data_IF_485681869012
#
_entry.id   IF_485681869012
#
_cell.length_a   1.000
_cell.length_b   1.000
_cell.length_c   1.000
_cell.angle_alpha   90.00
_cell.angle_beta   90.00
_cell.angle_gamma   90.00
#
_symmetry.space_group_name_H-M   'P 1'
#
loop_
_entity.id
_entity.type
_entity.pdbx_description
1 polymer ?
#
# COMPACT_ATOMS: atom_id res chain seq x y z
N UNK A 1 29.75 -1.07 -72.21
CA UNK A 1 30.63 -1.98 -71.63
C UNK A 1 32.22 -1.26 -71.03
N UNK A 2 32.47 -1.81 -69.67
CA UNK A 2 32.50 -3.54 -68.93
C UNK A 2 32.23 -2.40 -67.35
N UNK A 3 31.07 -3.36 -66.28
CA UNK A 3 31.81 -4.81 -65.92
C UNK A 3 32.92 -4.32 -65.08
N UNK A 4 32.81 -4.94 -63.56
CA UNK A 4 33.81 -5.62 -62.66
C UNK A 4 35.00 -5.28 -61.84
N UNK A 5 34.15 -5.31 -60.06
CA UNK A 5 34.82 -5.38 -59.21
C UNK A 5 35.81 -4.14 -58.75
N UNK A 6 35.50 -4.07 -57.53
CA UNK A 6 36.30 -4.45 -56.23
C UNK A 6 35.10 -4.13 -54.92
N UNK A 7 34.96 -5.43 -54.07
CA UNK A 7 34.30 -5.38 -52.81
C UNK A 7 35.42 -4.90 -51.76
N UNK A 8 34.67 -5.03 -50.74
CA UNK A 8 35.35 -5.49 -48.85
C UNK A 8 36.55 -3.96 -48.36
N UNK A 9 35.07 -3.36 -47.66
CA UNK A 9 35.90 -2.65 -46.45
C UNK A 9 34.43 -2.42 -45.61
N UNK A 10 33.58 -2.82 -45.37
CA UNK A 10 32.11 -2.64 -44.98
C UNK A 10 31.96 -3.13 -44.20
N UNK A 11 32.59 -4.44 -43.07
CA UNK A 11 31.99 -5.72 -42.18
C UNK A 11 32.76 -5.82 -41.36
N UNK A 12 33.39 -4.46 -40.78
CA UNK A 12 34.48 -4.12 -39.52
C UNK A 12 34.00 -3.19 -38.50
N UNK A 13 32.56 -2.21 -38.61
CA UNK A 13 32.18 -1.72 -37.10
C UNK A 13 31.31 -1.97 -36.50
N UNK A 14 31.03 -3.34 -36.28
CA UNK A 14 29.61 -3.79 -35.80
C UNK A 14 30.52 -4.46 -34.86
N UNK A 15 32.09 -4.52 -33.98
CA UNK A 15 32.47 -4.78 -32.91
C UNK A 15 32.86 -3.83 -31.84
N UNK A 16 32.49 -3.89 -30.75
CA UNK A 16 32.99 -3.05 -29.56
C UNK A 16 32.23 -1.54 -29.74
N UNK A 17 30.69 -1.56 -29.79
CA UNK A 17 29.84 -1.30 -28.15
C UNK A 17 30.06 -1.53 -27.61
N UNK A 18 30.62 -1.15 -26.18
CA UNK A 18 30.21 -2.17 -24.96
C UNK A 18 29.05 -2.49 -24.82
N UNK A 19 28.23 -3.22 -24.69
CA UNK A 19 27.12 -3.60 -24.33
C UNK A 19 27.31 -3.55 -22.94
N UNK A 20 27.45 -2.17 -22.15
CA UNK A 20 27.06 -1.76 -20.98
C UNK A 20 25.16 -2.55 -21.12
N UNK A 21 25.22 -2.76 -20.95
CA UNK A 21 23.89 -3.80 -19.75
C UNK A 21 24.01 -2.73 -18.55
N UNK A 22 24.02 -1.79 -18.38
CA UNK A 22 23.68 -1.33 -17.48
C UNK A 22 22.03 -1.69 -17.00
N UNK A 23 22.52 -2.87 -16.49
CA UNK A 23 21.02 -3.63 -15.74
C UNK A 23 20.94 -2.31 -14.67
N UNK A 24 20.24 -1.16 -15.05
CA UNK A 24 19.24 -0.32 -14.68
C UNK A 24 18.42 -1.06 -13.38
N UNK A 25 19.27 -0.87 -12.15
CA UNK A 25 19.00 -1.58 -11.11
C UNK A 25 17.26 -0.94 -10.37
N UNK A 26 16.56 -1.85 -10.68
CA UNK A 26 14.83 -1.30 -10.84
C UNK A 26 14.60 -0.92 -9.73
N UNK A 27 14.29 0.56 -9.02
CA UNK A 27 14.10 0.98 -8.17
C UNK A 27 12.75 0.73 -7.66
N UNK A 28 12.96 -0.09 -6.50
CA UNK A 28 11.47 -0.63 -5.99
C UNK A 28 10.89 0.11 -4.90
N UNK A 29 9.56 0.36 -4.71
CA UNK A 29 9.33 1.29 -3.70
C UNK A 29 9.29 0.43 -2.66
N UNK A 30 9.56 1.01 -1.32
CA UNK A 30 9.17 -0.04 -0.36
C UNK A 30 8.39 0.77 0.75
N UNK A 31 7.60 0.61 1.60
CA UNK A 31 7.21 1.39 3.34
C UNK A 31 7.77 0.78 4.39
N UNK A 32 8.16 1.72 5.26
CA UNK A 32 8.64 1.13 6.19
C UNK A 32 7.44 1.27 7.52
N UNK A 33 6.53 1.06 8.03
CA UNK A 33 5.54 1.11 8.72
C UNK A 33 6.00 1.96 10.19
N UNK A 34 5.50 2.45 10.86
CA UNK A 34 5.69 3.13 11.99
C UNK A 34 4.71 2.80 13.24
N UNK A 35 3.50 3.00 12.91
CA UNK A 35 2.47 1.89 13.71
C UNK A 35 1.18 1.94 12.70
N UNK A 36 0.26 1.10 13.39
CA UNK A 36 -0.69 0.50 12.91
C UNK A 36 -1.90 0.20 13.98
N UNK A 37 -2.60 1.46 14.44
CA UNK A 37 -3.42 1.41 15.82
C UNK A 37 -4.73 1.59 15.52
N UNK A 38 -5.62 1.36 16.47
CA UNK A 38 -7.50 1.56 16.53
C UNK A 38 -7.44 3.25 16.97
N UNK A 39 -8.22 3.77 16.41
CA UNK A 39 -8.46 5.56 16.75
C UNK A 39 -9.20 5.28 17.90
N UNK A 40 -8.51 6.32 19.03
CA UNK A 40 -9.52 6.40 20.51
C UNK A 40 -10.84 7.49 20.01
N UNK A 41 -11.68 6.77 19.06
CA UNK A 41 -13.17 7.14 19.16
C UNK A 41 -13.90 6.21 20.02
N UNK A 42 -15.10 7.17 20.80
CA UNK A 42 -16.00 6.35 20.92
C UNK A 42 -17.20 5.53 19.92
N UNK A 43 -17.19 4.69 20.63
CA UNK A 43 -18.00 3.63 19.92
C UNK A 43 -17.00 2.62 18.63
N UNK A 44 -15.68 3.16 18.85
CA UNK A 44 -15.09 2.13 17.94
C UNK A 44 -15.06 0.55 17.69
N UNK A 45 -15.14 0.01 16.90
CA UNK A 45 -15.80 -1.10 17.08
C UNK A 45 -14.74 -2.65 17.03
N UNK A 46 -13.73 -1.68 16.92
CA UNK A 46 -11.68 -2.30 17.06
C UNK A 46 -11.88 -2.28 18.61
N UNK A 47 -12.05 -3.75 19.39
CA UNK A 47 -11.55 -3.13 20.99
C UNK A 47 -10.00 -3.52 20.49
N UNK A 48 -9.61 -4.34 20.49
CA UNK A 48 -8.15 -5.06 19.88
C UNK A 48 -7.67 -4.56 18.50
N UNK A 49 -6.24 -4.54 18.49
CA UNK A 49 -5.55 -4.20 17.20
C UNK A 49 -4.31 -4.45 17.65
N UNK A 50 -3.57 -5.26 17.68
CA UNK A 50 -1.83 -5.83 17.71
C UNK A 50 -1.56 -5.75 16.62
N UNK A 51 -0.58 -5.26 15.47
CA UNK A 51 0.03 -5.48 14.89
C UNK A 51 1.57 -5.76 14.71
N UNK A 52 2.28 -6.92 14.23
CA UNK A 52 3.90 -6.72 14.31
C UNK A 52 4.06 -6.61 12.80
N UNK A 53 5.21 -5.86 12.82
CA UNK A 53 6.09 -5.99 11.90
C UNK A 53 7.27 -6.67 11.25
N UNK A 54 7.46 -7.45 10.27
CA UNK A 54 8.65 -8.36 10.02
C UNK A 54 9.16 -8.19 8.75
N UNK A 55 10.28 -8.55 8.95
CA UNK A 55 11.04 -8.53 7.27
C UNK A 55 11.49 -10.29 6.86
N UNK A 56 10.41 -10.53 5.45
CA UNK A 56 10.82 -11.60 5.21
C UNK A 56 11.59 -11.12 3.80
N UNK A 57 12.70 -11.71 4.17
CA UNK A 57 13.46 -11.60 3.29
C UNK A 57 14.14 -9.86 2.94
N UNK A 58 13.51 -9.69 1.72
CA UNK A 58 13.41 -7.93 1.96
C UNK A 58 12.18 -7.17 2.01
N UNK A 59 11.11 -7.74 2.01
CA UNK A 59 9.69 -7.25 2.13
C UNK A 59 9.30 -7.21 3.49
N UNK A 60 8.88 -6.12 3.60
CA UNK A 60 8.10 -5.78 4.68
C UNK A 60 6.44 -6.48 4.86
N UNK A 61 6.45 -7.44 5.88
CA UNK A 61 5.35 -7.84 5.94
C UNK A 61 4.62 -7.86 7.63
N UNK A 62 3.94 -7.80 7.91
CA UNK A 62 2.86 -7.50 8.86
C UNK A 62 1.43 -9.07 9.01
N UNK A 63 1.65 -9.18 10.42
CA UNK A 63 0.80 -9.86 11.14
C UNK A 63 -0.25 -8.97 11.84
N UNK A 64 -1.34 -9.40 11.69
CA UNK A 64 -1.99 -8.59 12.72
C UNK A 64 -2.83 -9.97 13.84
N UNK A 65 -3.16 -9.07 14.60
CA UNK A 65 -4.55 -9.87 15.64
C UNK A 65 -5.50 -8.93 16.19
N UNK A 66 -6.80 -8.85 16.39
CA UNK A 66 -7.57 -8.08 15.95
C UNK A 66 -8.66 -7.84 16.53
N UNK A 67 -9.93 -7.65 17.69
CA UNK A 67 -10.91 -8.07 17.74
C UNK A 67 -12.05 -7.13 17.36
N UNK A 68 -12.87 -7.12 16.61
CA UNK A 68 -14.30 -6.17 16.05
C UNK A 68 -15.24 -7.29 16.78
N UNK A 69 -16.28 -6.00 18.06
CA UNK A 69 -17.23 -6.16 18.46
C UNK A 69 -18.35 -6.33 18.36
N UNK A 70 -18.48 -6.00 17.22
CA UNK A 70 -20.34 -5.56 16.66
C UNK A 70 -20.15 -5.94 14.68
N UNK A 71 -20.86 -6.76 14.67
CA UNK A 71 -21.13 -6.89 13.38
C UNK A 71 -21.99 -5.75 12.98
N UNK A 72 -21.50 -5.52 11.15
CA UNK A 72 -22.69 -4.46 10.48
C UNK A 72 -23.21 -4.91 9.04
N UNK A 73 -24.09 -4.99 8.94
CA UNK A 73 -24.83 -5.39 7.83
C UNK A 73 -23.63 -4.79 6.35
N UNK A 74 -23.50 -3.39 6.47
CA UNK A 74 -22.20 -3.04 5.36
C UNK A 74 -22.02 -1.59 5.94
N UNK A 75 -21.24 -1.45 5.42
CA UNK A 75 -20.49 0.28 5.32
C UNK A 75 -20.48 0.90 4.36
N UNK A 76 -21.50 1.71 3.99
CA UNK A 76 -22.24 2.88 3.47
C UNK A 76 -21.30 3.57 2.93
N UNK A 77 -20.44 3.95 3.85
CA UNK A 77 -19.41 4.85 3.49
C UNK A 77 -17.86 4.77 4.26
N UNK A 78 -16.82 4.96 3.10
CA UNK A 78 -15.27 4.91 3.86
C UNK A 78 -14.83 6.36 3.70
N UNK A 79 -13.88 6.99 4.68
CA UNK A 79 -13.10 8.34 4.49
C UNK A 79 -11.94 7.47 4.88
N UNK A 80 -10.96 7.95 3.84
CA UNK A 80 -9.53 7.85 3.99
C UNK A 80 -8.88 9.32 4.04
N UNK A 81 -8.17 9.79 5.24
CA UNK A 81 -7.66 10.69 5.13
C UNK A 81 -6.30 10.79 5.05
N UNK A 82 -5.30 11.18 4.41
CA UNK A 82 -3.91 10.93 4.53
C UNK A 82 -3.38 12.27 4.83
N UNK A 83 -2.18 12.55 5.49
CA UNK A 83 -1.66 14.01 6.13
C UNK A 83 -0.33 13.36 5.91
N UNK A 84 0.69 14.55 5.27
CA UNK A 84 2.06 14.72 5.78
C UNK A 84 2.49 15.06 6.46
N UNK A 85 3.60 14.74 7.26
CA UNK A 85 3.72 14.81 8.59
C UNK A 85 5.44 14.74 8.44
N UNK A 86 6.03 15.62 9.12
CA UNK A 86 7.85 15.62 9.40
C UNK A 86 8.31 14.65 10.29
N UNK A 87 7.36 14.32 11.62
CA UNK A 87 7.93 13.02 12.31
C UNK A 87 6.48 12.70 13.01
N UNK A 88 6.58 11.44 13.09
CA UNK A 88 5.80 10.37 13.69
C UNK A 88 4.83 10.67 14.93
N UNK A 89 5.00 11.58 15.97
CA UNK A 89 4.59 11.65 17.35
C UNK A 89 4.02 12.64 17.67
N UNK A 90 3.98 14.09 16.55
CA UNK A 90 3.22 15.22 16.70
C UNK A 90 2.69 15.52 15.85
N UNK A 91 1.49 15.42 16.18
CA UNK A 91 0.35 16.14 15.68
C UNK A 91 0.43 17.34 14.36
N UNK A 92 1.27 18.27 15.67
CA UNK A 92 1.16 20.08 15.20
C UNK A 92 1.96 19.69 13.96
N UNK A 93 2.94 18.90 13.84
CA UNK A 93 3.76 19.25 12.47
C UNK A 93 3.32 18.03 11.24
N UNK A 94 1.90 17.88 11.17
CA UNK A 94 1.03 17.19 9.95
C UNK A 94 0.10 18.22 9.29
N UNK A 95 0.29 18.42 7.93
CA UNK A 95 -0.20 18.79 6.66
C UNK A 95 -0.95 18.50 5.94
N UNK A 96 -2.32 18.82 6.26
CA UNK A 96 -3.55 18.12 5.29
C UNK A 96 -3.13 18.02 3.83
N UNK A 97 -3.05 16.13 3.32
CA UNK A 97 -2.71 15.68 2.04
C UNK A 97 -3.99 15.74 1.48
N UNK A 98 -4.81 14.64 1.71
CA UNK A 98 -6.07 14.17 0.66
C UNK A 98 -6.76 13.76 1.52
N UNK A 99 -8.27 13.69 1.32
CA UNK A 99 -9.35 13.39 1.49
C UNK A 99 -10.18 12.59 0.54
N UNK A 100 -10.25 10.72 0.74
CA UNK A 100 -10.84 10.12 -0.25
C UNK A 100 -12.28 9.73 0.91
N UNK A 101 -13.11 10.41 -0.09
CA UNK A 101 -14.67 10.09 0.51
C UNK A 101 -14.94 8.73 -0.59
N UNK A 102 -15.35 7.60 -0.03
CA UNK A 102 -16.12 6.02 -0.98
C UNK A 102 -17.31 6.39 -0.39
N UNK A 103 -18.10 7.01 -1.05
CA UNK A 103 -19.89 7.15 -0.42
C UNK A 103 -20.46 6.29 -1.15
N UNK A 104 -21.81 6.65 -0.98
CA UNK A 104 -23.01 5.95 -1.74
C UNK A 104 -23.17 4.53 -1.61
N UNK A 105 -22.80 3.76 -0.94
CA UNK A 105 -22.84 2.33 -0.48
C UNK A 105 -22.16 1.24 -1.58
N UNK A 106 -20.98 2.31 -1.80
CA UNK A 106 -19.41 1.96 -1.98
C UNK A 106 -18.60 1.99 -1.50
N UNK A 107 -18.90 1.81 0.09
CA UNK A 107 -17.95 1.38 1.18
C UNK A 107 -17.31 0.38 1.35
N UNK A 108 -18.17 -0.38 0.81
CA UNK A 108 -17.43 -2.38 0.93
C UNK A 108 -16.74 -2.52 -0.61
N UNK A 109 -17.63 -2.28 -1.74
CA UNK A 109 -16.53 -2.02 -2.59
C UNK A 109 -15.52 -1.80 -3.19
N UNK A 110 -15.18 -0.52 -2.03
CA UNK A 110 -14.18 -0.24 -2.38
C UNK A 110 -13.23 -0.88 -1.29
N UNK A 111 -13.54 -1.18 -0.01
CA UNK A 111 -12.91 -2.41 0.57
C UNK A 111 -12.57 -3.18 0.00
N UNK A 112 -13.44 -4.11 -0.80
CA UNK A 112 -12.97 -5.19 -1.41
C UNK A 112 -12.56 -5.20 -2.79
N UNK A 113 -12.29 -4.24 -3.03
CA UNK A 113 -11.65 -3.26 -4.25
C UNK A 113 -10.36 -4.00 -4.20
N UNK A 114 -9.74 -4.82 -5.33
CA UNK A 114 -8.63 -6.16 -5.51
C UNK A 114 -7.59 -5.18 -6.16
N UNK A 115 -7.92 -3.69 -6.93
CA UNK A 115 -6.64 -3.16 -7.53
C UNK A 115 -6.68 -1.85 -6.15
N UNK A 116 -7.05 -2.22 -4.96
CA UNK A 116 -6.27 -0.68 -4.17
C UNK A 116 -5.16 -2.15 -3.26
N UNK A 117 -4.43 -0.95 -2.79
CA UNK A 117 -2.91 -1.78 -2.08
C UNK A 117 -3.12 -2.65 -0.94
N UNK A 118 -4.90 -2.29 -0.41
CA UNK A 118 -4.63 -3.44 1.08
C UNK A 118 -5.37 -4.46 0.31
N UNK A 119 -5.66 -5.02 -1.05
CA UNK A 119 -6.44 -5.89 -1.23
C UNK A 119 -5.72 -7.30 -0.49
N UNK A 120 -4.58 -7.77 -0.86
CA UNK A 120 -4.23 -8.87 -0.18
C UNK A 120 -4.20 -8.99 1.24
N UNK A 121 -4.33 -7.78 1.74
CA UNK A 121 -4.31 -8.18 3.24
C UNK A 121 -5.84 -8.38 3.59
N UNK A 122 -6.67 -7.53 3.03
CA UNK A 122 -8.63 -8.07 2.72
C UNK A 122 -8.39 -9.74 2.37
N UNK A 123 -7.99 -10.22 1.47
CA UNK A 123 -7.97 -11.50 0.97
C UNK A 123 -7.47 -12.12 1.93
N UNK A 124 -6.33 -12.10 2.80
CA UNK A 124 -5.60 -13.23 3.45
C UNK A 124 -6.34 -13.17 5.11
N UNK A 125 -7.22 -12.13 5.27
CA UNK A 125 -7.39 -12.25 6.63
C UNK A 125 -7.96 -13.30 6.85
N UNK A 126 -8.41 -13.87 8.25
CA UNK A 126 -8.83 -14.97 9.07
C UNK A 126 -9.75 -14.30 10.15
N UNK A 127 -11.58 -14.58 10.18
CA UNK A 127 -11.88 -15.02 9.22
C UNK A 127 -12.12 -14.18 7.70
N UNK A 128 -12.26 -14.37 6.44
CA UNK A 128 -12.07 -13.92 5.70
C UNK A 128 -12.99 -12.36 5.85
N UNK A 129 -12.45 -11.20 5.54
CA UNK A 129 -13.04 -10.20 5.45
C UNK A 129 -14.04 -9.83 4.44
N UNK A 130 -15.62 -9.65 4.85
CA UNK A 130 -16.79 -9.60 3.92
C UNK A 130 -17.57 -8.40 4.49
N UNK A 131 -18.09 -8.21 3.59
CA UNK A 131 -19.32 -7.24 3.34
C UNK A 131 -20.52 -8.12 3.84
N UNK A 132 -21.69 -8.39 4.72
CA UNK A 132 -21.30 -7.73 5.65
C UNK A 132 -20.31 -8.17 6.73
N UNK A 133 -19.92 -6.92 7.19
CA UNK A 133 -18.43 -7.24 8.47
C UNK A 133 -18.87 -8.04 9.57
N UNK A 134 -18.28 -9.17 9.70
CA UNK A 134 -18.96 -10.14 11.54
C UNK A 134 -17.75 -9.22 12.67
N UNK A 135 -18.86 -9.38 13.87
CA UNK A 135 -17.91 -9.81 14.89
C UNK A 135 -17.27 -11.02 14.84
N UNK A 136 -15.85 -10.80 15.29
CA UNK A 136 -14.95 -11.94 15.18
C UNK A 136 -13.69 -11.56 15.37
N UNK A 137 -12.80 -12.25 16.11
CA UNK A 137 -11.38 -12.18 15.91
C UNK A 137 -10.47 -12.01 15.06
N UNK A 138 -10.12 -11.12 14.02
CA UNK A 138 -9.07 -11.48 12.91
C UNK A 138 -7.85 -11.66 13.09
N UNK A 139 -7.27 -12.45 12.18
CA UNK A 139 -5.62 -12.95 12.20
C UNK A 139 -5.24 -12.45 11.07
N UNK A 140 -4.05 -11.78 10.49
CA UNK A 140 -3.55 -12.53 9.48
C UNK A 140 -1.93 -12.52 9.73
N UNK A 141 -0.90 -13.28 8.89
CA UNK A 141 0.20 -13.96 9.07
C UNK A 141 0.70 -13.39 7.83
N UNK A 142 1.63 -12.70 7.85
CA UNK A 142 3.17 -12.22 6.93
C UNK A 142 2.33 -12.06 6.00
N UNK A 143 0.84 -11.01 6.22
CA UNK A 143 0.40 -10.00 4.61
C UNK A 143 1.26 -9.02 4.44
N UNK A 144 1.34 -8.59 2.71
CA UNK A 144 1.47 -7.81 2.23
C UNK A 144 0.98 -6.62 1.51
N UNK A 145 1.36 -5.42 1.37
CA UNK A 145 0.58 -4.77 0.67
C UNK A 145 0.69 -4.80 -0.78
N UNK A 146 -0.52 -4.52 -1.41
CA UNK A 146 -0.12 -4.91 -3.47
C UNK A 146 1.28 -3.35 -3.74
N UNK A 147 2.37 -3.58 -3.41
CA UNK A 147 3.46 -3.01 -3.95
C UNK A 147 2.66 -1.97 -5.77
N UNK A 148 2.56 -3.09 -6.26
CA UNK A 148 2.30 -2.39 -8.03
C UNK A 148 1.23 -1.31 -7.96
N UNK A 149 0.54 -1.79 -6.66
CA UNK A 149 -1.08 -0.79 -6.41
C UNK A 149 0.04 0.94 -5.74
N UNK A 150 0.83 0.69 -4.94
CA UNK A 150 1.28 1.26 -4.28
C UNK A 150 2.05 2.12 -5.16
N UNK A 151 3.29 1.19 -6.05
CA UNK A 151 4.05 1.95 -7.39
C UNK A 151 3.13 2.92 -8.16
N UNK A 152 1.85 2.82 -8.79
CA UNK A 152 1.11 3.30 -9.40
C UNK A 152 0.72 4.91 -8.95
N UNK A 153 0.27 4.31 -7.41
CA UNK A 153 -0.41 6.05 -6.55
C UNK A 153 1.22 6.51 -6.12
N UNK A 154 2.45 6.42 -6.20
CA UNK A 154 3.41 6.69 -5.93
C UNK A 154 3.58 7.31 -7.45
N UNK A 155 3.83 7.07 -8.19
CA UNK A 155 3.80 8.14 -9.67
C UNK A 155 3.36 9.13 -9.62
N UNK A 156 1.80 8.59 -9.20
CA UNK A 156 1.08 10.18 -8.81
C UNK A 156 1.14 11.00 -8.13
N UNK A 157 1.46 10.99 -6.73
CA UNK A 157 1.49 11.69 -5.70
C UNK A 157 2.82 11.93 -5.14
N UNK A 158 3.87 11.11 -5.58
CA UNK A 158 5.48 11.61 -4.92
C UNK A 158 5.62 10.96 -3.59
N UNK A 159 5.03 9.97 -3.48
CA UNK A 159 4.88 9.48 -1.72
C UNK A 159 6.09 9.85 -1.15
N UNK A 160 7.55 9.75 -1.85
CA UNK A 160 9.20 9.40 -0.81
C UNK A 160 9.40 10.85 -0.37
N UNK A 161 9.97 10.79 1.01
CA UNK A 161 10.38 11.67 1.82
C UNK A 161 9.79 12.03 2.88
N UNK A 162 8.02 12.22 3.21
CA UNK A 162 7.07 12.86 4.12
C UNK A 162 7.18 11.34 5.07
N UNK A 163 6.90 11.46 6.42
CA UNK A 163 5.88 10.36 6.93
C UNK A 163 3.97 10.58 6.79
N UNK A 164 3.73 9.52 6.21
CA UNK A 164 2.56 9.51 5.97
C UNK A 164 1.90 8.97 6.74
N UNK A 165 0.32 9.56 7.69
CA UNK A 165 -0.17 9.36 8.50
C UNK A 165 -1.63 9.09 7.96
N UNK A 166 -2.19 7.81 7.87
CA UNK A 166 -3.68 7.53 7.50
C UNK A 166 -4.25 7.24 8.46
N UNK A 167 -5.85 7.96 8.19
CA UNK A 167 -6.81 7.62 8.78
C UNK A 167 -7.81 6.84 8.26
N UNK A 168 -8.41 5.98 8.36
CA UNK A 168 -9.29 4.93 7.70
C UNK A 168 -10.59 5.41 9.10
N UNK A 169 -12.04 5.78 8.35
CA UNK A 169 -13.03 6.00 9.06
C UNK A 169 -13.81 5.17 8.00
N UNK A 170 -15.02 4.39 8.92
CA UNK A 170 -15.68 3.00 8.17
C UNK A 170 -16.76 3.31 9.11
N UNK A 171 -17.91 3.77 7.86
CA UNK A 171 -19.85 4.49 8.54
C UNK A 171 -20.91 3.53 8.12
N UNK A 172 -21.79 3.24 9.25
CA UNK A 172 -23.13 2.81 8.91
C UNK A 172 -23.61 3.41 8.16
N UNK A 173 -24.44 2.63 7.57
CA UNK A 173 -26.05 3.86 6.72
C UNK A 173 -26.90 4.51 7.36
N UNK A 174 -26.51 5.03 8.73
CA UNK A 174 -26.67 5.91 9.30
C UNK A 174 -26.20 7.24 9.70
N UNK A 175 -24.68 7.15 9.13
CA UNK A 175 -23.54 7.70 9.29
C UNK A 175 -23.00 7.70 10.64
N UNK A 176 -23.42 6.68 11.69
CA UNK A 176 -22.56 6.10 12.84
C UNK A 176 -21.38 5.99 12.69
N UNK A 177 -20.35 5.79 13.39
CA UNK A 177 -19.06 5.08 13.12
C UNK A 177 -18.98 3.74 13.45
N UNK A 178 -18.55 2.58 12.73
CA UNK A 178 -18.45 1.08 12.77
C UNK A 178 -16.98 1.00 13.55
N UNK A 179 -16.20 1.28 12.65
CA UNK A 179 -14.18 1.44 13.10
C UNK A 179 -13.95 2.59 12.44
N UNK A 180 -12.91 2.68 13.24
CA UNK A 180 -11.63 3.26 12.88
C UNK A 180 -10.37 3.10 13.43
N UNK A 181 -9.23 2.65 12.29
CA UNK A 181 -7.85 2.83 12.35
C UNK A 181 -7.38 3.89 12.17
N UNK A 182 -5.95 3.81 12.36
CA UNK A 182 -4.82 4.93 12.06
C UNK A 182 -3.80 4.13 11.83
N UNK A 183 -2.59 4.75 10.59
CA UNK A 183 -1.59 3.96 10.43
C UNK A 183 -0.42 5.30 10.33
N UNK A 184 1.06 4.84 10.58
CA UNK A 184 1.95 5.75 10.06
C UNK A 184 2.82 5.09 9.20
N UNK A 185 3.76 5.42 8.26
CA UNK A 185 4.62 5.08 7.37
C UNK A 185 5.46 6.14 7.06
N UNK A 186 7.12 5.41 6.34
CA UNK A 186 7.22 6.52 4.99
C UNK A 186 7.74 5.49 4.10
N UNK A 187 7.58 6.31 3.18
CA UNK A 187 7.98 5.42 1.74
C UNK A 187 9.49 5.85 0.84
N UNK A 188 9.83 4.74 0.66
CA UNK A 188 11.16 5.09 -0.26
C UNK A 188 11.55 3.76 -0.93
N UNK A 189 12.78 4.19 -2.00
CA UNK A 189 13.67 3.57 -3.14
C UNK A 189 14.38 2.71 -2.21
N UNK A 190 14.26 1.34 -3.23
CA UNK A 190 15.85 0.83 -2.67
C UNK A 190 15.99 -0.07 -4.07
N UNK A 191 17.47 -0.03 -4.34
CA UNK A 191 17.65 -0.97 -5.49
C UNK A 191 17.36 -2.06 -5.31
N UNK A 192 16.94 -2.68 -6.53
CA UNK A 192 17.03 -3.83 -6.69
C UNK A 192 18.56 -4.44 -7.09
N UNK A 193 18.62 -6.09 -6.61
CA UNK A 193 19.74 -6.54 -6.81
C UNK A 193 19.25 -7.48 -8.12
N UNK A 194 19.85 -8.11 -8.72
CA UNK A 194 19.78 -9.00 -9.96
C UNK A 194 19.88 -10.20 -9.08
N UNK A 195 18.60 -10.91 -9.21
CA UNK A 195 18.79 -12.31 -9.12
C UNK A 195 19.57 -13.27 -9.86
N UNK A 196 20.16 -13.59 -8.89
CA UNK A 196 21.59 -14.55 -9.83
C UNK A 196 21.26 -15.80 -9.44
#
# INVERSE_FOLDING_TARGET
>A
MPWVTAAAALVLAATQWPLRDAEAASLKLEMRPKYIKACELPNNAIENLHVVYDMVGRDVTFSLNGTVSRSVPRWTKIRLTADKCDEVVSNSRCAPFKTLDFGDAAGCMAMMNKNMPWSKIVSDLRPKLSCPATKANYTLRNGMLSMEALNSLASTYRLEGPIWRVRAIFLEAKGALHCCFEGAGEFFRVRSRPSG
#
